data_IF_681425630802
#
_entry.id   IF_681425630802
#
_cell.length_a   1.000
_cell.length_b   1.000
_cell.length_c   1.000
_cell.angle_alpha   90.00
_cell.angle_beta   90.00
_cell.angle_gamma   90.00
#
_symmetry.space_group_name_H-M   'P 1'
#
loop_
_entity.id
_entity.type
_entity.pdbx_description
1 polymer ?
#
# COMPACT_ATOMS: atom_id res chain seq x y z
N UNK A 1 -12.84 -3.32 11.10
CA UNK A 1 -11.52 -2.58 10.93
C UNK A 1 -10.34 -3.10 11.98
N UNK A 2 -9.75 -4.06 12.30
CA UNK A 2 -8.81 -4.12 13.10
C UNK A 2 -7.60 -3.20 13.83
N UNK A 3 -7.39 -2.91 14.68
CA UNK A 3 -6.35 -1.98 15.43
C UNK A 3 -5.34 -2.61 15.54
N UNK A 4 -4.36 -1.77 15.55
CA UNK A 4 -2.54 -2.11 15.70
C UNK A 4 -2.89 -2.30 17.34
N UNK A 5 -1.36 -3.00 17.49
CA UNK A 5 -1.41 -3.78 19.07
C UNK A 5 -0.72 -2.18 19.99
N UNK A 6 0.08 -1.73 18.94
CA UNK A 6 0.17 -0.17 19.93
C UNK A 6 -1.32 0.39 20.19
N UNK A 7 -0.52 1.63 21.32
CA UNK A 7 -2.40 2.50 21.61
C UNK A 7 -2.42 3.81 20.74
N UNK A 8 -1.43 4.25 19.70
CA UNK A 8 -1.09 5.25 19.42
C UNK A 8 -1.12 4.50 17.66
N UNK A 9 -2.28 4.29 17.09
CA UNK A 9 -2.63 4.20 15.76
C UNK A 9 -1.52 4.82 14.60
N UNK A 10 -1.43 4.25 13.42
CA UNK A 10 -0.68 4.63 12.09
C UNK A 10 -1.59 5.50 11.79
N UNK A 11 -2.81 4.63 11.46
CA UNK A 11 -4.23 5.13 10.75
C UNK A 11 -4.78 6.71 10.85
N UNK A 12 -4.82 7.02 10.56
CA UNK A 12 -5.55 8.82 10.80
C UNK A 12 -4.82 10.24 11.17
N UNK A 13 -3.62 9.78 11.40
CA UNK A 13 -2.83 11.01 11.38
C UNK A 13 -2.94 11.84 10.32
N UNK A 14 -3.28 12.87 10.82
CA UNK A 14 -3.38 13.88 9.40
C UNK A 14 -3.89 15.33 9.69
N UNK A 15 -4.17 16.33 9.17
CA UNK A 15 -3.90 17.58 9.67
C UNK A 15 -5.44 17.40 9.44
N UNK A 16 -5.75 18.76 10.13
CA UNK A 16 -7.38 18.83 10.09
C UNK A 16 -7.94 20.38 9.71
N UNK A 17 -8.56 20.50 9.29
CA UNK A 17 -9.13 21.88 8.27
C UNK A 17 -10.55 21.71 8.40
N UNK A 18 -11.09 23.38 8.86
CA UNK A 18 -12.23 24.25 8.51
C UNK A 18 -12.21 25.29 7.72
N UNK A 19 -13.25 24.14 6.66
CA UNK A 19 -12.58 25.38 5.53
C UNK A 19 -11.48 25.12 4.81
N UNK A 20 -10.53 26.34 4.28
CA UNK A 20 -9.73 26.09 3.56
C UNK A 20 -8.09 26.21 4.72
N UNK A 21 -8.66 26.29 6.19
CA UNK A 21 -7.65 26.68 6.95
C UNK A 21 -7.63 25.22 7.74
N UNK A 22 -5.80 25.02 7.98
CA UNK A 22 -5.65 23.66 9.00
C UNK A 22 -5.86 24.56 10.10
N UNK A 23 -6.50 23.77 10.99
CA UNK A 23 -6.62 24.20 12.55
C UNK A 23 -6.13 23.10 13.66
N UNK A 24 -5.51 22.47 13.52
CA UNK A 24 -4.79 21.55 13.90
C UNK A 24 -4.24 20.19 13.40
N UNK A 25 -4.30 18.73 13.97
CA UNK A 25 -4.03 18.11 13.54
C UNK A 25 -4.76 16.56 14.55
N UNK A 26 -4.49 15.08 14.18
CA UNK A 26 -5.14 14.26 14.92
C UNK A 26 -4.80 13.23 14.71
N UNK A 27 -4.73 12.14 16.37
CA UNK A 27 -4.67 10.99 16.29
C UNK A 27 -5.30 9.92 16.59
N UNK A 28 -5.26 8.91 16.82
CA UNK A 28 -6.21 8.02 16.94
C UNK A 28 -5.23 6.79 18.01
N UNK A 29 -6.26 6.52 19.21
CA UNK A 29 -5.75 5.97 20.13
C UNK A 29 -6.40 4.51 20.33
N UNK A 30 -6.01 3.68 20.48
CA UNK A 30 -6.51 2.55 20.98
C UNK A 30 -6.71 2.39 22.35
N UNK A 31 -7.55 1.75 22.86
CA UNK A 31 -7.73 1.44 24.57
C UNK A 31 -6.63 0.40 25.17
N UNK A 32 -5.98 1.36 26.17
CA UNK A 32 -4.90 0.24 26.54
C UNK A 32 -5.56 -0.49 27.41
N UNK A 33 -6.19 -1.60 27.45
CA UNK A 33 -7.29 -2.08 28.59
C UNK A 33 -8.01 -3.79 27.97
N UNK A 34 -8.37 -4.56 28.42
CA UNK A 34 -8.82 -5.94 27.88
C UNK A 34 -10.33 -5.70 28.55
N UNK A 35 -10.51 -3.96 28.66
CA UNK A 35 -12.39 -4.21 28.33
C UNK A 35 -11.90 -2.37 28.20
N UNK A 36 -13.40 -2.20 27.44
CA UNK A 36 -14.09 -0.85 27.08
C UNK A 36 -13.86 -0.25 28.79
N UNK A 37 -14.19 1.25 28.61
CA UNK A 37 -14.44 2.10 30.08
C UNK A 37 -15.36 3.26 29.93
N UNK A 38 -15.98 3.71 30.35
CA UNK A 38 -17.02 5.02 31.12
C UNK A 38 -16.13 6.20 30.39
N UNK A 39 -16.31 7.29 29.74
CA UNK A 39 -15.28 7.70 28.96
C UNK A 39 -15.23 8.74 30.61
N UNK A 40 -15.91 9.10 30.95
CA UNK A 40 -15.83 10.23 32.30
C UNK A 40 -14.96 9.73 33.44
N UNK A 41 -14.16 8.76 32.41
CA UNK A 41 -12.96 7.92 33.57
C UNK A 41 -11.77 7.88 32.94
N UNK A 42 -11.82 8.97 32.06
CA UNK A 42 -10.63 9.80 30.98
C UNK A 42 -10.41 10.71 32.34
N UNK A 43 -9.12 10.52 32.21
CA UNK A 43 -8.32 11.82 33.19
C UNK A 43 -7.14 12.99 32.57
N UNK A 44 -7.47 12.37 30.86
CA UNK A 44 -6.72 13.24 29.77
C UNK A 44 -5.74 12.94 29.00
N UNK A 45 -4.96 13.35 28.07
CA UNK A 45 -4.02 12.97 27.45
C UNK A 45 -3.27 14.57 27.24
N UNK A 46 -2.28 14.09 27.26
CA UNK A 46 -0.97 15.27 27.07
C UNK A 46 -0.24 14.28 25.84
N UNK A 47 -0.25 15.63 24.49
CA UNK A 47 0.31 15.17 23.03
C UNK A 47 2.08 15.95 22.89
N UNK A 48 2.88 15.36 22.64
CA UNK A 48 4.00 15.86 21.85
C UNK A 48 4.31 15.40 20.86
N UNK A 49 4.62 16.67 19.68
CA UNK A 49 5.09 15.85 18.59
C UNK A 49 6.56 16.66 18.54
N UNK A 50 7.60 15.89 18.55
CA UNK A 50 8.85 16.61 18.66
C UNK A 50 9.13 17.83 19.78
N UNK A 51 9.76 18.69 18.65
CA UNK A 51 9.74 20.50 19.71
C UNK A 51 8.59 21.00 19.19
N UNK A 52 7.63 21.24 17.77
CA UNK A 52 7.06 21.62 17.48
C UNK A 52 5.27 21.77 18.22
N UNK A 53 5.20 20.72 18.95
CA UNK A 53 4.00 20.74 20.06
C UNK A 53 3.81 19.61 21.51
N UNK A 54 4.07 20.65 22.68
CA UNK A 54 3.75 20.29 23.47
C UNK A 54 1.97 20.40 24.21
N UNK A 55 1.15 19.66 24.54
CA UNK A 55 -0.08 20.23 24.73
C UNK A 55 -0.61 19.49 25.84
N UNK A 56 -0.82 19.92 27.24
CA UNK A 56 -1.49 19.35 27.97
C UNK A 56 -2.95 18.26 28.17
N UNK A 57 -2.98 17.94 28.99
CA UNK A 57 -4.14 16.79 29.24
C UNK A 57 -5.92 17.43 28.87
N UNK A 58 -5.31 18.46 29.06
CA UNK A 58 -6.93 19.58 28.94
C UNK A 58 -7.13 19.80 27.75
N UNK A 59 -6.35 20.24 26.48
CA UNK A 59 -6.02 20.71 25.92
C UNK A 59 -7.00 20.12 23.87
N UNK A 60 -6.51 18.66 24.09
CA UNK A 60 -7.04 18.06 22.79
C UNK A 60 -8.37 17.27 23.05
N UNK A 61 -9.28 17.41 22.05
CA UNK A 61 -10.67 17.09 22.11
C UNK A 61 -10.48 15.81 21.86
N UNK A 62 -11.73 14.60 22.30
CA UNK A 62 -11.81 13.78 22.26
C UNK A 62 -13.33 13.13 21.31
N UNK A 63 -13.00 12.15 20.40
CA UNK A 63 -13.96 11.78 20.01
C UNK A 63 -14.16 10.24 19.48
N UNK A 64 -15.25 10.13 20.69
CA UNK A 64 -15.87 9.00 20.72
C UNK A 64 -17.33 8.67 20.17
N UNK A 65 -17.18 7.58 19.29
CA UNK A 65 -18.63 7.53 18.37
C UNK A 65 -19.13 8.47 17.79
N UNK A 66 -18.35 9.19 17.11
CA UNK A 66 -18.66 10.67 16.16
C UNK A 66 -19.19 11.30 16.91
N UNK A 67 -18.88 12.27 17.56
CA UNK A 67 -19.24 12.79 19.10
C UNK A 67 -18.10 13.44 20.13
N UNK A 68 -17.56 15.09 19.47
CA UNK A 68 -16.62 15.29 19.56
C UNK A 68 -17.11 15.71 21.48
N UNK A 69 -15.86 16.12 22.34
CA UNK A 69 -16.02 16.31 23.42
C UNK A 69 -14.84 17.12 24.34
N UNK A 70 -14.87 18.23 25.06
CA UNK A 70 -13.64 18.36 25.57
C UNK A 70 -13.47 17.49 26.62
N UNK A 71 -12.39 17.22 27.80
CA UNK A 71 -12.06 16.77 28.47
C UNK A 71 -13.35 17.02 30.15
N UNK A 72 -13.68 18.17 30.08
CA UNK A 72 -14.64 18.44 30.89
C UNK A 72 -16.49 18.04 30.68
N UNK A 73 -16.25 17.73 29.32
CA UNK A 73 -17.94 17.19 29.08
C UNK A 73 -17.26 15.50 28.71
N UNK A 74 -16.53 15.43 29.02
CA UNK A 74 -16.16 13.81 29.40
C UNK A 74 -16.61 13.47 30.70
N UNK A 75 -16.00 14.49 31.41
CA UNK A 75 -15.98 13.92 33.14
C UNK A 75 -17.74 14.62 33.26
N UNK A 76 -18.51 14.81 32.81
CA UNK A 76 -20.12 15.03 32.79
C UNK A 76 -20.72 14.21 32.18
N UNK A 77 -20.07 13.91 31.76
CA UNK A 77 -20.85 12.48 30.30
C UNK A 77 -21.47 11.31 30.98
N UNK A 78 -22.78 10.92 31.01
CA UNK A 78 -23.45 9.98 31.02
C UNK A 78 -23.44 8.98 30.24
N UNK A 79 -23.57 7.58 30.30
CA UNK A 79 -23.68 6.90 29.07
C UNK A 79 -22.59 6.28 28.10
N UNK A 80 -21.54 7.14 27.72
CA UNK A 80 -20.37 7.28 27.21
C UNK A 80 -19.71 6.70 27.09
N UNK A 81 -19.31 5.84 26.31
CA UNK A 81 -17.92 4.72 26.50
C UNK A 81 -17.03 4.58 25.33
N UNK A 82 -15.81 4.17 25.79
CA UNK A 82 -15.23 3.63 24.69
C UNK A 82 -14.50 2.42 24.76
N UNK A 83 -15.16 1.63 23.90
CA UNK A 83 -14.88 0.26 23.31
C UNK A 83 -13.72 -0.06 23.16
N UNK A 84 -13.78 -1.42 23.34
CA UNK A 84 -11.85 -1.61 22.66
C UNK A 84 -12.15 -1.97 21.10
N UNK A 85 -13.39 -1.73 20.70
CA UNK A 85 -12.96 -2.44 19.05
C UNK A 85 -13.35 -1.30 17.88
N UNK A 86 -13.19 0.64 18.58
CA UNK A 86 -13.33 1.39 18.23
C UNK A 86 -11.78 2.32 18.66
N UNK A 87 -10.88 3.06 18.18
CA UNK A 87 -9.79 3.68 18.18
C UNK A 87 -11.16 5.12 18.56
N UNK A 88 -9.99 5.90 19.61
CA UNK A 88 -10.64 7.35 19.83
C UNK A 88 -10.01 7.93 18.87
N UNK A 89 -10.57 9.00 18.53
CA UNK A 89 -9.87 10.13 17.29
C UNK A 89 -9.38 11.13 18.77
N UNK A 90 -8.55 11.76 18.50
CA UNK A 90 -7.71 13.16 19.53
C UNK A 90 -7.18 13.92 18.61
N UNK A 91 -7.96 15.20 18.48
CA UNK A 91 -7.79 16.25 17.63
C UNK A 91 -6.78 17.59 18.71
N UNK A 92 -5.83 17.53 18.04
CA UNK A 92 -5.07 18.94 18.71
C UNK A 92 -5.10 20.24 18.16
N UNK A 93 -5.48 21.14 18.74
CA UNK A 93 -5.71 22.39 17.96
C UNK A 93 -4.01 22.51 17.88
N UNK A 94 -3.57 23.50 16.20
CA UNK A 94 -2.20 23.74 16.16
C UNK A 94 -2.63 24.43 14.83
N UNK A 95 -2.26 25.78 14.79
CA UNK A 95 -3.32 26.34 13.91
C UNK A 95 -1.90 26.63 12.94
N UNK A 96 -2.61 26.61 11.61
CA UNK A 96 -1.65 25.45 10.07
C UNK A 96 -0.98 24.43 9.94
N UNK A 97 -1.36 23.39 11.24
CA UNK A 97 -0.95 22.08 10.89
C UNK A 97 0.19 21.68 11.54
N UNK A 98 0.77 20.18 11.28
CA UNK A 98 1.85 19.86 11.16
C UNK A 98 2.55 20.00 10.01
N UNK A 99 4.33 19.94 9.58
CA UNK A 99 4.68 19.63 8.34
C UNK A 99 4.53 18.48 7.56
N UNK A 100 4.31 18.51 6.72
CA UNK A 100 4.46 17.11 5.83
C UNK A 100 5.87 16.23 5.99
N UNK A 101 5.22 14.91 6.49
CA UNK A 101 6.83 14.15 6.71
C UNK A 101 6.63 13.24 8.01
N UNK A 102 7.78 12.42 8.48
CA UNK A 102 7.72 11.32 9.90
C UNK A 102 7.55 12.38 10.61
N UNK A 103 6.89 12.22 12.13
CA UNK A 103 6.73 13.18 13.41
C UNK A 103 7.29 12.00 13.97
N UNK A 104 8.27 12.05 15.67
CA UNK A 104 8.13 11.67 16.95
C UNK A 104 6.97 12.07 17.39
N UNK A 105 5.71 11.25 17.64
CA UNK A 105 4.71 11.20 18.20
C UNK A 105 4.76 10.61 19.53
N UNK A 106 4.36 11.78 20.67
CA UNK A 106 4.77 11.11 22.44
C UNK A 106 3.59 11.24 22.67
N UNK A 107 2.90 10.46 23.53
CA UNK A 107 1.43 10.78 24.27
C UNK A 107 1.50 10.40 25.76
N UNK A 108 1.08 11.07 26.84
CA UNK A 108 1.10 10.52 27.80
C UNK A 108 -0.71 10.97 28.59
N UNK A 109 -0.99 9.25 28.05
CA UNK A 109 -2.81 8.77 28.58
C UNK A 109 -2.99 8.76 29.83
N UNK A 110 -3.84 9.35 30.77
CA UNK A 110 -4.76 8.93 31.60
C UNK A 110 -5.85 8.85 32.21
N UNK A 111 -5.91 7.44 32.71
CA UNK A 111 -7.17 6.51 33.04
C UNK A 111 -7.38 6.27 34.39
N UNK A 112 -8.41 6.51 35.01
CA UNK A 112 -8.97 5.85 36.17
C UNK A 112 -10.04 4.59 35.95
N UNK A 113 -9.20 3.49 36.50
CA UNK A 113 -9.46 2.47 36.84
C UNK A 113 -10.08 2.21 38.01
N UNK A 114 -11.62 1.79 37.65
CA UNK A 114 -12.59 1.53 39.05
C UNK A 114 -12.06 0.11 40.07
N UNK A 115 -10.90 -0.33 39.60
CA UNK A 115 -10.33 -1.38 40.58
C UNK A 115 -9.18 -1.22 41.10
N UNK A 116 -8.50 0.21 40.48
CA UNK A 116 -7.13 0.46 41.55
C UNK A 116 -7.45 1.54 42.35
N UNK A 117 -7.26 1.34 43.52
CA UNK A 117 -6.91 2.60 44.88
C UNK A 117 -6.49 4.06 44.17
N UNK A 118 -7.40 4.33 44.92
CA UNK A 118 -7.79 5.79 44.59
C UNK A 118 -5.69 6.56 44.54
N UNK A 119 -5.25 6.00 45.47
CA UNK A 119 -4.02 7.06 45.97
C UNK A 119 -3.03 6.35 44.85
N UNK A 120 -3.38 5.29 44.01
CA UNK A 120 -2.60 5.04 43.00
C UNK A 120 -3.00 5.67 41.67
N UNK A 121 -4.03 6.44 41.89
CA UNK A 121 -4.54 6.74 40.28
C UNK A 121 -4.09 8.23 40.11
N UNK A 122 -4.56 8.93 38.57
CA UNK A 122 -4.64 8.03 37.77
C UNK A 122 -3.81 6.75 36.69
N UNK A 123 -3.45 5.67 36.29
CA UNK A 123 -3.38 4.83 35.73
C UNK A 123 -2.58 5.88 34.42
N UNK A 124 -1.20 5.62 34.01
CA UNK A 124 -0.62 6.58 33.26
C UNK A 124 -0.30 5.38 31.92
N UNK A 125 -0.51 5.98 31.04
CA UNK A 125 0.41 5.26 30.15
C UNK A 125 1.12 5.53 28.94
N UNK A 126 2.24 6.06 28.32
CA UNK A 126 3.07 6.33 27.53
C UNK A 126 3.91 5.31 26.59
N UNK A 127 3.71 6.17 25.39
CA UNK A 127 4.45 5.97 23.95
C UNK A 127 4.83 6.66 23.11
N UNK A 128 5.43 6.18 22.33
CA UNK A 128 6.33 7.12 21.38
C UNK A 128 6.46 6.40 20.38
N UNK A 129 6.26 6.36 19.08
CA UNK A 129 6.62 6.44 17.81
C UNK A 129 6.52 7.26 16.90
N UNK A 130 7.33 7.48 15.87
CA UNK A 130 7.76 7.67 14.78
C UNK A 130 6.53 6.86 13.16
N UNK A 131 5.80 8.45 13.13
CA UNK A 131 4.58 8.36 12.41
C UNK A 131 4.23 9.30 11.22
N UNK A 132 4.25 9.15 10.24
CA UNK A 132 3.93 9.51 9.11
C UNK A 132 2.73 10.47 8.69
N UNK A 133 2.88 11.71 8.38
CA UNK A 133 1.36 12.35 8.58
C UNK A 133 1.00 12.09 7.22
N UNK A 134 -0.49 11.62 6.92
CA UNK A 134 -0.78 11.87 5.43
C UNK A 134 -0.54 12.88 4.62
N UNK A 135 -0.42 12.77 3.53
CA UNK A 135 -0.22 14.31 2.70
C UNK A 135 -1.62 14.35 2.04
N UNK A 136 -1.63 15.83 2.40
CA UNK A 136 -2.73 16.71 1.32
C UNK A 136 -1.96 17.21 0.29
N UNK A 137 -0.97 16.70 -0.53
CA UNK A 137 -0.34 17.40 -1.70
C UNK A 137 -1.19 16.60 -2.73
N UNK A 138 -1.48 17.03 -3.86
CA UNK A 138 -2.02 16.02 -4.96
C UNK A 138 -1.43 15.51 -5.69
N UNK A 139 0.18 15.82 -5.15
CA UNK A 139 1.29 14.46 -5.84
C UNK A 139 1.14 14.63 -7.95
N UNK A 140 0.94 16.11 -8.44
CA UNK A 140 0.77 16.59 -9.45
C UNK A 140 0.00 15.23 -10.08
N UNK A 141 0.65 14.76 -11.83
CA UNK A 141 -0.38 14.24 -12.76
C UNK A 141 -0.65 12.90 -12.25
N UNK A 142 0.10 12.27 -11.67
CA UNK A 142 -0.21 11.07 -11.30
C UNK A 142 -1.30 10.69 -10.36
N UNK A 143 -2.06 9.17 -10.37
CA UNK A 143 -2.83 8.44 -9.89
C UNK A 143 -2.49 7.55 -8.96
N UNK A 144 -2.61 7.95 -7.71
CA UNK A 144 -1.94 6.85 -6.45
C UNK A 144 -2.97 5.55 -6.11
N UNK A 145 -2.56 4.44 -6.14
CA UNK A 145 -2.52 3.02 -5.54
C UNK A 145 -2.05 2.13 -4.50
N UNK A 146 -2.26 1.62 -4.25
CA UNK A 146 -1.45 0.37 -3.47
C UNK A 146 -1.75 -1.19 -3.45
N UNK A 147 -0.47 -1.98 -3.64
CA UNK A 147 -0.81 -3.26 -4.06
C UNK A 147 -0.98 -3.93 -2.79
N UNK A 148 -1.62 -4.51 -2.34
CA UNK A 148 -2.13 -5.25 -1.37
C UNK A 148 -1.26 -6.59 -0.39
N UNK A 149 -0.22 -5.99 -1.88
CA UNK A 149 1.22 -7.53 -1.96
C UNK A 149 1.70 -6.86 -0.69
N UNK A 150 2.21 -5.48 -0.44
CA UNK A 150 2.71 -4.81 0.65
C UNK A 150 2.41 -5.08 1.87
N UNK A 151 1.04 -5.54 1.99
CA UNK A 151 0.84 -5.67 3.41
C UNK A 151 0.72 -7.54 3.52
N UNK A 152 1.33 -8.19 2.70
CA UNK A 152 1.20 -9.64 2.16
C UNK A 152 1.59 -10.85 3.30
N UNK A 153 2.40 -10.03 4.22
CA UNK A 153 2.72 -10.30 5.88
C UNK A 153 1.82 -10.21 6.40
N UNK A 154 1.22 -9.43 6.62
CA UNK A 154 0.29 -8.94 7.24
C UNK A 154 -1.30 -9.13 7.16
N UNK A 155 -1.43 -9.78 6.32
CA UNK A 155 -2.87 -9.59 5.90
C UNK A 155 -3.17 -11.56 6.21
N UNK A 156 -4.10 -11.63 6.49
CA UNK A 156 -4.94 -12.82 7.10
C UNK A 156 -4.41 -13.01 8.80
N UNK A 157 -3.35 -12.28 9.24
CA UNK A 157 -2.88 -12.27 10.30
C UNK A 157 -3.26 -11.35 11.41
N UNK A 158 -2.91 -10.19 11.16
CA UNK A 158 -2.79 -8.90 11.90
C UNK A 158 -3.53 -7.46 10.73
N UNK A 159 -4.05 -8.10 9.66
CA UNK A 159 -4.58 -7.13 8.77
C UNK A 159 -5.68 -7.90 8.51
N UNK A 160 -7.04 -7.58 8.29
CA UNK A 160 -8.27 -8.25 7.05
C UNK A 160 -8.07 -7.36 6.24
N UNK A 161 -9.27 -7.83 5.27
CA UNK A 161 -9.50 -7.10 3.68
C UNK A 161 -9.90 -5.60 3.96
N UNK A 162 -10.61 -5.84 5.13
CA UNK A 162 -10.95 -4.50 5.44
C UNK A 162 -10.23 -3.42 6.47
N UNK A 163 -9.52 -3.82 7.15
CA UNK A 163 -8.24 -3.23 7.40
C UNK A 163 -7.04 -2.87 6.29
N UNK A 164 -7.02 -3.48 5.54
CA UNK A 164 -6.03 -3.66 4.69
C UNK A 164 -6.71 -2.26 3.52
N UNK A 165 -8.07 -2.71 3.03
CA UNK A 165 -8.29 -0.99 2.41
C UNK A 165 -8.62 -0.05 3.10
N UNK A 166 -9.00 0.13 4.23
CA UNK A 166 -9.05 1.47 4.82
C UNK A 166 -7.64 2.07 5.11
N UNK A 167 -6.28 1.25 5.16
CA UNK A 167 -4.89 1.85 5.19
C UNK A 167 -4.94 2.62 3.80
N UNK A 168 -5.33 1.78 2.55
CA UNK A 168 -5.05 1.90 1.06
C UNK A 168 -5.64 3.48 1.72
N UNK A 169 -7.18 3.66 1.57
CA UNK A 169 -7.90 5.20 1.60
C UNK A 169 -6.99 6.15 2.69
N UNK A 170 -6.44 5.60 3.93
CA UNK A 170 -5.79 6.78 4.75
C UNK A 170 -4.54 7.37 4.50
N UNK A 171 -3.85 6.50 3.07
CA UNK A 171 -2.82 7.39 2.64
C UNK A 171 -3.56 8.10 1.62
N UNK A 172 -4.22 8.70 1.22
CA UNK A 172 -5.09 9.07 -0.20
C UNK A 172 -5.07 8.53 -1.10
N UNK A 173 -4.99 7.30 -1.09
CA UNK A 173 -4.64 6.47 -2.44
C UNK A 173 -6.09 6.56 -2.64
N UNK A 174 -6.71 6.57 -4.13
CA UNK A 174 -7.80 5.66 -4.71
C UNK A 174 -8.17 4.85 -5.61
N UNK A 175 -6.67 4.31 -5.98
CA UNK A 175 -6.21 2.96 -6.28
C UNK A 175 -6.14 1.37 -5.72
N UNK A 176 -6.21 0.49 -5.77
CA UNK A 176 -6.53 -0.88 -5.07
C UNK A 176 -5.38 -1.99 -5.97
N UNK A 177 -4.75 -2.59 -6.00
CA UNK A 177 -4.02 -3.97 -6.46
C UNK A 177 -4.20 -4.81 -5.93
N UNK A 178 -4.45 -5.92 -6.04
CA UNK A 178 -4.54 -7.73 -5.48
C UNK A 178 -4.04 -8.65 -5.78
N UNK A 179 -3.04 -9.71 -5.56
CA UNK A 179 -3.10 -10.94 -5.97
C UNK A 179 -4.39 -11.48 -5.11
N UNK A 180 -4.27 -12.45 -6.83
CA UNK A 180 -5.79 -13.24 -6.81
C UNK A 180 -5.77 -14.82 -5.61
N UNK A 181 -4.73 -15.47 -5.56
CA UNK A 181 -4.63 -16.36 -4.94
C UNK A 181 -3.98 -15.62 -3.31
N UNK A 182 -3.64 -14.55 -2.82
CA UNK A 182 -3.49 -14.00 -1.82
C UNK A 182 -4.36 -13.51 -1.28
N UNK A 183 -5.23 -12.86 -1.76
CA UNK A 183 -6.09 -11.85 -1.51
C UNK A 183 -7.47 -12.24 -1.65
N UNK A 184 -7.80 -13.21 -2.16
CA UNK A 184 -9.41 -13.77 -2.58
C UNK A 184 -9.75 -14.74 -1.71
N UNK A 185 -10.77 -14.87 -0.79
CA UNK A 185 -10.90 -15.97 -0.03
C UNK A 185 -11.81 -16.81 -1.22
N UNK A 186 -11.20 -18.21 -1.70
CA UNK A 186 -11.92 -18.84 -2.42
C UNK A 186 -11.54 -18.81 -3.85
N UNK A 187 -10.62 -18.31 -3.77
CA UNK A 187 -9.83 -18.50 -5.43
C UNK A 187 -9.90 -19.60 -5.89
N UNK A 188 -9.75 -19.89 -7.37
CA UNK A 188 -10.32 -18.90 -8.39
C UNK A 188 -12.19 -18.43 -8.27
N UNK A 189 -12.34 -19.53 -7.46
CA UNK A 189 -13.93 -19.23 -7.60
C UNK A 189 -14.42 -18.32 -6.19
N UNK A 190 -14.56 -17.26 -5.86
CA UNK A 190 -15.01 -16.54 -4.84
C UNK A 190 -16.41 -16.74 -4.78
N UNK A 191 -17.18 -16.63 -3.43
CA UNK A 191 -18.37 -16.76 -3.33
C UNK A 191 -18.85 -15.10 -3.76
N UNK A 192 -20.61 -15.38 -3.88
CA UNK A 192 -20.80 -13.86 -3.98
C UNK A 192 -21.01 -13.28 -2.85
N UNK A 193 -21.13 -13.88 -1.60
CA UNK A 193 -21.17 -12.71 -0.89
C UNK A 193 -19.98 -12.25 0.09
N UNK A 194 -18.56 -13.25 -0.99
CA UNK A 194 -17.07 -12.33 -0.48
C UNK A 194 -17.16 -11.10 -1.90
N UNK A 195 -17.85 -11.45 -3.35
CA UNK A 195 -17.46 -10.39 -4.06
C UNK A 195 -18.75 -9.06 -3.87
N UNK A 196 -19.67 -9.38 -2.77
CA UNK A 196 -20.54 -8.14 -2.41
C UNK A 196 -19.92 -7.43 -1.42
N UNK A 197 -19.65 -8.34 -0.37
CA UNK A 197 -18.12 -7.86 0.34
C UNK A 197 -17.07 -6.94 0.36
N UNK A 198 -16.72 -7.55 -0.96
CA UNK A 198 -15.74 -6.31 -2.03
C UNK A 198 -15.98 -5.41 -1.96
N UNK A 199 -16.98 -5.22 -3.16
CA UNK A 199 -17.70 -3.79 -3.89
C UNK A 199 -18.43 -3.39 -2.86
N UNK A 200 -18.67 -3.62 -1.30
CA UNK A 200 -19.22 -2.80 -0.92
C UNK A 200 -18.10 -2.26 0.21
N UNK A 201 -17.12 -2.65 0.25
CA UNK A 201 -16.09 -2.21 0.80
C UNK A 201 -14.97 -1.16 -0.25
N UNK A 202 -14.89 -1.53 -1.24
CA UNK A 202 -15.01 0.29 -2.17
C UNK A 202 -15.35 0.99 -2.13
N UNK A 203 -16.87 0.70 -2.30
CA UNK A 203 -17.65 2.27 -2.30
C UNK A 203 -17.76 3.15 -0.54
N UNK A 204 -17.40 1.69 0.55
CA UNK A 204 -17.35 2.37 1.54
C UNK A 204 -15.95 3.55 1.75
N UNK A 205 -14.62 3.21 1.07
CA UNK A 205 -13.59 3.65 1.15
C UNK A 205 -13.31 4.31 0.06
N UNK A 206 -14.06 4.22 -0.76
CA UNK A 206 -14.05 5.28 -2.22
C UNK A 206 -12.53 4.80 -3.08
N UNK A 207 -12.62 3.12 -3.31
CA UNK A 207 -11.20 2.84 -3.93
C UNK A 207 -11.75 2.47 -5.16
N UNK A 208 -10.69 2.12 -6.03
CA UNK A 208 -11.10 1.08 -7.48
C UNK A 208 -10.45 0.20 -7.86
N UNK A 209 -10.50 -0.86 -8.30
CA UNK A 209 -9.90 -1.67 -8.23
C UNK A 209 -9.20 -1.32 -9.60
N UNK A 210 -7.41 -1.76 -9.69
CA UNK A 210 -6.79 -0.82 -10.76
C UNK A 210 -6.22 -2.34 -11.55
N UNK A 211 -5.15 -3.25 -10.50
CA UNK A 211 -4.56 -3.85 -11.18
C UNK A 211 -4.46 -5.75 -10.45
N UNK A 212 -5.17 -6.51 -11.56
CA UNK A 212 -5.08 -8.37 -10.76
C UNK A 212 -4.28 -8.67 -10.96
N UNK A 213 -2.48 -9.12 -9.97
CA UNK A 213 -1.71 -9.63 -9.77
C UNK A 213 -2.07 -11.70 -10.32
N UNK A 214 -1.69 -12.15 -11.27
CA UNK A 214 -2.34 -13.42 -11.77
C UNK A 214 -0.77 -14.14 -11.53
N UNK A 215 -0.67 -15.41 -10.50
CA UNK A 215 0.30 -16.38 -10.38
C UNK A 215 0.14 -17.43 -11.92
N UNK A 216 0.01 -16.74 -12.65
CA UNK A 216 0.23 -17.94 -14.12
C UNK A 216 2.07 -17.95 -14.02
N UNK A 217 2.37 -18.84 -13.27
CA UNK A 217 3.85 -19.44 -14.04
C UNK A 217 4.13 -20.28 -15.11
N UNK A 218 4.88 -20.44 -15.83
CA UNK A 218 5.38 -21.16 -16.95
C UNK A 218 5.69 -23.02 -16.51
N UNK A 219 5.62 -23.11 -15.37
CA UNK A 219 5.97 -24.45 -14.79
C UNK A 219 5.03 -24.63 -13.96
N UNK A 220 3.94 -26.11 -14.48
CA UNK A 220 3.31 -26.64 -13.47
C UNK A 220 3.44 -26.75 -12.64
N UNK A 221 4.59 -27.46 -11.90
CA UNK A 221 5.31 -28.41 -11.32
C UNK A 221 6.72 -27.96 -11.34
N UNK A 222 7.49 -26.95 -10.23
CA UNK A 222 8.75 -26.71 -10.34
C UNK A 222 9.58 -27.75 -9.47
N UNK A 223 9.27 -28.93 -9.23
CA UNK A 223 10.39 -29.99 -8.16
C UNK A 223 9.50 -31.26 -8.48
N UNK A 224 10.53 -32.22 -8.47
CA UNK A 224 9.67 -33.48 -8.32
C UNK A 224 9.92 -34.27 -10.00
N UNK A 225 10.03 -35.40 -10.15
CA UNK A 225 10.15 -36.31 -11.16
C UNK A 225 8.53 -35.79 -12.62
N UNK A 226 7.70 -35.06 -11.79
CA UNK A 226 6.63 -34.37 -12.96
C UNK A 226 7.19 -33.12 -12.96
N UNK A 227 8.23 -32.76 -12.69
CA UNK A 227 7.99 -30.99 -13.34
C UNK A 227 7.94 -31.00 -14.73
N UNK A 228 7.56 -30.06 -14.93
CA UNK A 228 6.95 -29.95 -16.27
C UNK A 228 6.53 -28.48 -16.86
N UNK A 229 7.17 -27.69 -18.25
CA UNK A 229 6.69 -26.46 -18.48
C UNK A 229 4.59 -26.43 -18.56
N UNK A 230 4.28 -25.13 -18.74
CA UNK A 230 3.05 -25.02 -18.97
C UNK A 230 3.44 -25.17 -20.55
N UNK A 231 2.32 -26.15 -21.10
CA UNK A 231 2.04 -25.79 -22.94
C UNK A 231 1.13 -24.47 -22.78
N UNK A 232 1.28 -23.78 -24.21
CA UNK A 232 0.56 -22.49 -24.20
C UNK A 232 -1.19 -22.46 -24.01
N UNK A 233 -1.52 -23.48 -24.38
CA UNK A 233 -2.92 -23.60 -23.96
C UNK A 233 -3.44 -23.82 -22.98
N UNK A 234 -2.67 -24.46 -21.62
CA UNK A 234 -2.68 -24.48 -20.34
C UNK A 234 -2.49 -23.16 -19.92
N UNK A 235 -1.19 -21.97 -20.44
CA UNK A 235 -1.59 -20.70 -20.00
C UNK A 235 -2.44 -20.03 -20.15
N UNK A 236 -2.90 -20.32 -21.79
CA UNK A 236 -3.86 -19.11 -22.31
C UNK A 236 -5.45 -20.07 -21.36
N UNK A 237 -5.39 -20.82 -20.69
CA UNK A 237 -6.46 -21.52 -19.73
C UNK A 237 -6.62 -20.64 -18.49
N UNK A 238 -5.59 -20.43 -18.09
CA UNK A 238 -5.27 -19.56 -16.67
C UNK A 238 -5.63 -18.47 -16.81
N UNK A 239 -4.79 -17.59 -17.85
CA UNK A 239 -4.89 -16.65 -18.04
C UNK A 239 -6.25 -16.04 -18.47
N UNK A 240 -6.99 -16.56 -19.34
CA UNK A 240 -8.53 -16.18 -19.49
C UNK A 240 -9.18 -16.78 -18.22
N UNK A 241 -9.33 -17.45 -17.33
CA UNK A 241 -9.78 -18.11 -16.35
C UNK A 241 -9.86 -16.32 -15.45
N UNK A 242 -8.73 -16.01 -15.44
CA UNK A 242 -8.56 -14.74 -14.82
C UNK A 242 -8.93 -13.74 -14.97
N UNK A 243 -8.88 -12.83 -16.20
CA UNK A 243 -8.97 -11.89 -16.87
C UNK A 243 -10.74 -12.03 -16.72
N UNK A 244 -11.58 -13.03 -16.63
CA UNK A 244 -12.84 -13.08 -16.72
C UNK A 244 -13.18 -12.90 -14.90
N UNK A 245 -12.21 -13.57 -13.99
CA UNK A 245 -12.46 -13.33 -12.65
C UNK A 245 -11.92 -11.60 -12.26
N UNK A 246 -11.01 -10.83 -12.51
CA UNK A 246 -10.48 -9.72 -12.75
C UNK A 246 -11.42 -9.10 -13.36
N UNK A 247 -12.25 -8.99 -14.20
CA UNK A 247 -13.56 -8.41 -14.72
C UNK A 247 -15.16 -8.00 -14.07
N UNK A 248 -15.17 -9.25 -13.45
CA UNK A 248 -16.00 -9.63 -12.78
C UNK A 248 -15.78 -8.99 -11.09
N UNK A 249 -14.47 -8.62 -10.95
CA UNK A 249 -14.16 -7.65 -9.73
C UNK A 249 -14.13 -6.19 -10.08
N UNK A 250 -13.97 -5.73 -11.13
CA UNK A 250 -14.05 -4.76 -11.67
C UNK A 250 -12.64 -4.17 -11.99
N UNK A 251 -11.73 -4.92 -12.21
CA UNK A 251 -10.36 -4.73 -12.42
C UNK A 251 -10.05 -4.16 -13.98
N UNK A 252 -9.35 -3.27 -14.04
CA UNK A 252 -9.02 -2.94 -15.76
C UNK A 252 -7.94 -3.38 -16.24
N UNK A 253 -7.15 -4.24 -15.47
CA UNK A 253 -5.67 -4.35 -15.28
C UNK A 253 -5.50 -5.83 -15.03
N UNK A 254 -4.75 -6.61 -15.63
CA UNK A 254 -4.08 -8.40 -15.20
C UNK A 254 -2.75 -8.34 -15.38
N UNK A 255 -2.07 -8.57 -14.43
CA UNK A 255 -0.64 -8.63 -14.40
C UNK A 255 -0.29 -10.35 -14.63
N UNK A 256 0.02 -10.88 -15.40
CA UNK A 256 0.63 -12.41 -15.45
C UNK A 256 1.92 -12.51 -15.12
N UNK A 257 2.14 -13.68 -14.89
CA UNK A 257 3.34 -13.40 -14.45
C UNK A 257 4.39 -14.64 -15.59
N UNK A 258 4.53 -13.94 -16.70
CA UNK A 258 4.91 -15.26 -17.93
C UNK A 258 5.67 -14.02 -18.36
N UNK A 259 6.63 -14.88 -19.46
CA UNK A 259 8.00 -14.11 -19.63
C UNK A 259 9.05 -14.48 -19.70
N UNK A 260 10.01 -13.88 -18.76
CA UNK A 260 11.42 -14.44 -18.40
C UNK A 260 11.46 -15.20 -17.21
N UNK A 261 11.28 -15.93 -17.06
CA UNK A 261 11.63 -17.25 -15.90
C UNK A 261 13.30 -18.14 -15.97
N UNK A 262 14.24 -17.85 -16.32
CA UNK A 262 15.71 -18.04 -15.67
C UNK A 262 16.60 -16.75 -15.32
N UNK A 263 17.71 -17.38 -14.90
CA UNK A 263 18.56 -16.57 -14.55
C UNK A 263 18.83 -15.92 -15.13
N UNK A 264 19.09 -16.36 -16.28
CA UNK A 264 19.87 -15.96 -17.94
C UNK A 264 19.00 -15.11 -18.68
N UNK A 265 17.81 -14.60 -17.94
CA UNK A 265 16.66 -13.57 -18.55
C UNK A 265 16.00 -14.11 -20.13
N UNK A 266 16.23 -15.07 -20.24
CA UNK A 266 15.44 -15.88 -21.61
C UNK A 266 14.31 -16.22 -21.79
N UNK A 267 13.16 -15.61 -22.65
CA UNK A 267 11.95 -15.43 -22.26
C UNK A 267 11.63 -16.93 -22.26
N UNK A 268 10.43 -17.27 -21.55
CA UNK A 268 9.88 -18.94 -21.96
C UNK A 268 9.28 -18.98 -23.68
N UNK A 269 9.32 -19.79 -23.89
CA UNK A 269 8.77 -19.65 -25.27
C UNK A 269 6.97 -20.00 -25.75
N UNK A 270 6.43 -20.35 -24.55
CA UNK A 270 5.15 -21.03 -24.29
C UNK A 270 4.38 -19.12 -24.18
N UNK A 271 5.01 -18.07 -23.79
CA UNK A 271 4.08 -16.42 -23.17
C UNK A 271 3.54 -16.42 -24.32
N UNK A 272 4.38 -15.95 -25.80
CA UNK A 272 3.47 -15.52 -26.24
C UNK A 272 2.40 -15.70 -27.27
N UNK A 273 2.47 -17.24 -27.76
CA UNK A 273 1.07 -18.19 -27.74
C UNK A 273 -0.22 -18.17 -26.88
N UNK A 274 0.65 -18.02 -25.58
CA UNK A 274 -0.85 -18.07 -24.54
C UNK A 274 -1.53 -16.81 -24.54
N UNK A 275 -0.70 -15.46 -24.53
CA UNK A 275 -1.02 -14.25 -24.87
C UNK A 275 -1.84 -13.85 -26.50
N UNK A 276 -1.60 -14.31 -27.16
CA UNK A 276 -1.95 -13.87 -28.45
C UNK A 276 -3.43 -15.26 -28.07
N UNK A 277 -3.49 -15.95 -27.60
CA UNK A 277 -4.90 -16.55 -27.60
C UNK A 277 -6.04 -16.40 -26.62
N UNK A 278 -5.13 -15.21 -25.77
CA UNK A 278 -6.64 -14.68 -24.86
C UNK A 278 -6.90 -13.25 -25.04
N UNK A 279 -6.11 -12.18 -26.09
CA UNK A 279 -6.45 -11.35 -26.66
C UNK A 279 -7.74 -11.00 -27.36
N UNK A 280 -8.55 -11.72 -27.64
CA UNK A 280 -9.73 -11.67 -28.20
C UNK A 280 -10.42 -11.22 -27.11
N UNK A 281 -10.25 -12.61 -25.76
CA UNK A 281 -11.36 -12.49 -24.55
C UNK A 281 -11.02 -10.97 -24.14
N UNK A 282 -9.48 -10.52 -23.82
CA UNK A 282 -9.44 -9.81 -22.95
C UNK A 282 -9.45 -7.91 -23.70
N UNK A 283 -10.00 -8.03 -25.04
CA UNK A 283 -10.78 -7.11 -25.64
C UNK A 283 -12.01 -6.96 -25.69
N UNK A 284 -13.28 -8.28 -25.29
CA UNK A 284 -14.09 -8.84 -25.10
C UNK A 284 -14.42 -7.86 -24.12
N UNK A 285 -13.36 -8.00 -22.70
CA UNK A 285 -14.46 -7.81 -21.17
C UNK A 285 -13.60 -6.56 -20.99
N UNK A 286 -12.45 -6.26 -22.15
CA UNK A 286 -12.29 -4.76 -21.74
C UNK A 286 -11.27 -4.85 -20.91
N UNK A 287 -10.33 -5.38 -20.87
CA UNK A 287 -8.76 -5.57 -19.76
C UNK A 287 -7.98 -5.56 -20.52
N UNK A 288 -6.91 -4.88 -19.57
CA UNK A 288 -5.25 -4.97 -20.71
C UNK A 288 -4.38 -5.95 -19.80
N UNK A 289 -3.69 -6.47 -20.46
CA UNK A 289 -2.86 -7.67 -19.68
C UNK A 289 -1.90 -6.95 -19.79
N UNK A 290 -0.88 -7.13 -18.63
CA UNK A 290 0.32 -6.08 -18.42
C UNK A 290 1.56 -6.68 -18.16
N UNK A 291 2.40 -7.76 -18.66
CA UNK A 291 3.01 -8.63 -17.85
C UNK A 291 4.17 -7.64 -17.16
N UNK A 292 5.09 -7.90 -16.08
CA UNK A 292 6.12 -6.83 -15.30
C UNK A 292 6.96 -7.16 -16.03
N UNK A 293 7.95 -5.27 -16.67
CA UNK A 293 9.45 -5.71 -16.49
C UNK A 293 9.90 -5.69 -15.07
N UNK A 294 10.62 -6.61 -14.60
CA UNK A 294 10.66 -6.66 -12.79
C UNK A 294 12.34 -6.47 -12.96
N UNK A 295 12.90 -6.34 -12.30
CA UNK A 295 14.35 -6.61 -11.44
C UNK A 295 14.15 -8.22 -11.43
N UNK A 296 15.57 -9.04 -12.50
CA UNK A 296 16.49 -8.23 -12.80
C UNK A 296 16.53 -8.03 -14.34
N UNK A 297 15.40 -7.64 -15.02
CA UNK A 297 15.01 -7.40 -16.78
C UNK A 297 15.08 -6.16 -16.39
N UNK A 298 16.37 -5.68 -17.39
CA UNK A 298 16.08 -4.04 -17.83
C UNK A 298 14.68 -3.88 -18.99
N UNK A 299 15.16 -2.60 -19.24
CA UNK A 299 14.11 -1.69 -20.07
C UNK A 299 14.73 -2.27 -21.65
N UNK A 300 15.52 -2.21 -21.64
CA UNK A 300 16.61 -2.29 -23.17
C UNK A 300 16.57 -4.15 -23.18
N UNK A 301 15.78 -5.09 -23.58
CA UNK A 301 15.80 -6.64 -22.98
C UNK A 301 15.49 -6.76 -24.26
N UNK A 302 15.47 -8.06 -25.00
CA UNK A 302 14.72 -8.86 -25.65
C UNK A 302 13.14 -9.12 -25.37
N UNK A 303 12.89 -9.28 -24.05
CA UNK A 303 11.74 -9.64 -23.57
C UNK A 303 10.79 -8.61 -23.92
N UNK A 304 11.38 -6.97 -23.71
CA UNK A 304 10.63 -6.15 -23.71
C UNK A 304 10.14 -5.28 -25.32
N UNK A 305 11.06 -5.70 -25.97
CA UNK A 305 11.75 -5.83 -27.64
C UNK A 305 10.28 -6.85 -27.66
N UNK A 306 10.01 -7.72 -27.92
CA UNK A 306 9.06 -9.44 -27.97
C UNK A 306 7.60 -8.55 -27.47
N UNK A 307 7.51 -7.99 -26.49
CA UNK A 307 6.21 -7.66 -26.06
C UNK A 307 5.84 -6.43 -26.30
N UNK A 308 6.49 -5.47 -27.20
CA UNK A 308 6.52 -4.75 -27.68
C UNK A 308 6.14 -4.93 -29.30
N UNK A 309 6.95 -5.75 -29.99
CA UNK A 309 6.79 -6.58 -30.97
C UNK A 309 5.38 -7.49 -31.80
N UNK A 310 4.83 -8.15 -29.89
CA UNK A 310 3.50 -8.63 -29.92
C UNK A 310 2.36 -7.08 -30.43
N UNK A 311 2.49 -6.10 -29.39
CA UNK A 311 1.65 -5.10 -29.78
C UNK A 311 1.77 -4.71 -31.20
N UNK A 312 2.84 -4.11 -31.72
CA UNK A 312 2.99 -3.98 -32.99
C UNK A 312 2.12 -4.77 -33.73
N UNK A 313 2.79 -5.87 -34.08
CA UNK A 313 2.16 -6.94 -34.88
C UNK A 313 0.53 -7.26 -34.39
N UNK A 314 0.27 -7.22 -33.71
CA UNK A 314 -1.36 -7.26 -33.59
C UNK A 314 -2.14 -6.13 -33.69
N UNK A 315 -1.76 -5.04 -32.99
CA UNK A 315 -2.58 -3.89 -33.22
C UNK A 315 -3.27 -3.80 -32.34
N UNK A 316 -3.27 -4.56 -31.15
CA UNK A 316 -4.63 -4.91 -29.88
C UNK A 316 -3.80 -3.63 -29.28
N UNK A 317 -5.20 -3.26 -28.24
CA UNK A 317 -5.12 -2.05 -27.45
C UNK A 317 -5.03 -2.60 -25.97
N UNK A 318 -4.97 -4.08 -25.68
CA UNK A 318 -5.40 -4.68 -24.59
C UNK A 318 -4.39 -6.00 -24.18
N UNK A 319 -3.25 -5.26 -24.35
CA UNK A 319 -1.99 -5.94 -24.38
C UNK A 319 -1.24 -4.11 -23.89
N UNK A 320 -0.44 -4.50 -22.68
CA UNK A 320 0.91 -3.32 -22.34
C UNK A 320 1.56 -3.61 -21.33
N UNK A 321 2.74 -2.58 -20.94
CA UNK A 321 3.76 -2.88 -20.02
C UNK A 321 3.39 -2.38 -18.85
N UNK A 322 3.82 -3.25 -17.64
CA UNK A 322 3.96 -2.97 -16.64
C UNK A 322 5.34 -2.84 -16.26
N UNK A 323 5.53 -1.36 -15.41
CA UNK A 323 7.00 -1.22 -15.07
C UNK A 323 7.03 -1.28 -13.69
N UNK A 324 7.89 -2.19 -13.11
CA UNK A 324 8.41 -2.23 -11.55
C UNK A 324 9.42 -1.07 -11.32
N UNK A 325 9.47 -0.15 -10.42
CA UNK A 325 10.57 1.09 -10.11
C UNK A 325 11.70 0.19 -9.78
N UNK A 326 11.53 -1.23 -9.17
CA UNK A 326 12.79 -2.18 -8.24
C UNK A 326 13.94 -1.95 -9.52
N UNK A 327 13.48 -1.88 -10.92
CA UNK A 327 14.73 -1.90 -11.82
C UNK A 327 15.11 -0.30 -11.87
N UNK A 328 14.83 0.41 -11.20
CA UNK A 328 15.50 1.71 -10.86
C UNK A 328 16.91 1.64 -9.92
N UNK A 329 16.72 0.40 -8.70
CA UNK A 329 17.28 0.66 -7.81
C UNK A 329 18.82 0.86 -8.57
N UNK A 330 19.07 1.53 -7.78
CA UNK A 330 20.85 1.87 -7.87
C UNK A 330 22.04 1.45 -7.05
N UNK A 331 21.38 1.02 -5.89
CA UNK A 331 22.50 0.56 -4.70
C UNK A 331 21.80 -0.87 -3.47
N UNK A 332 22.55 -1.44 -3.82
CA UNK A 332 21.82 -2.73 -2.96
C UNK A 332 20.93 -2.69 -1.59
N UNK A 333 20.02 -3.95 -1.55
CA UNK A 333 19.89 -3.32 -0.24
C UNK A 333 20.34 -4.47 1.05
N UNK A 334 20.67 -3.70 1.44
CA UNK A 334 21.50 -4.22 2.72
C UNK A 334 21.46 -5.55 3.31
N UNK A 335 22.29 -6.59 3.15
CA UNK A 335 22.30 -7.49 3.89
C UNK A 335 21.39 -7.84 5.44
N UNK A 336 20.34 -8.81 5.42
CA UNK A 336 19.49 -8.90 6.36
C UNK A 336 20.44 -9.79 7.36
N UNK A 337 20.56 -9.82 8.96
CA UNK A 337 21.38 -10.70 10.12
C UNK A 337 21.03 -12.06 9.23
N UNK A 338 22.41 -12.62 8.97
CA UNK A 338 22.13 -14.58 8.64
C UNK A 338 22.01 -14.38 7.06
N UNK A 339 21.83 -13.24 6.12
CA UNK A 339 22.61 -13.64 4.73
C UNK A 339 23.69 -13.48 4.18
N UNK A 340 23.86 -14.09 3.68
CA UNK A 340 25.35 -14.40 3.00
C UNK A 340 25.32 -13.57 1.37
N UNK A 341 26.68 -12.81 1.11
CA UNK A 341 26.30 -11.85 -0.67
C UNK A 341 26.35 -13.56 -1.41
N UNK A 342 25.67 -13.11 -2.60
CA UNK A 342 25.21 -14.00 -3.50
C UNK A 342 24.74 -15.42 -2.88
N UNK A 343 23.99 -15.45 -1.97
CA UNK A 343 22.63 -16.34 -1.83
C UNK A 343 21.49 -15.92 -1.89
N UNK A 344 20.92 -14.48 -1.95
CA UNK A 344 19.77 -13.86 -2.02
C UNK A 344 19.52 -13.85 -3.35
N UNK A 345 17.84 -13.40 -3.54
CA UNK A 345 17.54 -13.54 -5.03
C UNK A 345 18.41 -12.11 -5.52
N UNK A 346 18.49 -12.64 -7.08
CA UNK A 346 18.90 -11.03 -7.62
C UNK A 346 18.59 -10.11 -8.04
N UNK A 347 17.50 -9.73 -7.85
CA UNK A 347 16.60 -8.68 -7.63
C UNK A 347 16.83 -7.52 -6.57
N UNK A 348 17.44 -7.99 -5.21
CA UNK A 348 18.14 -7.56 -4.51
C UNK A 348 19.48 -6.70 -4.57
N UNK A 349 19.83 -6.88 -5.40
CA UNK A 349 21.15 -6.48 -5.95
C UNK A 349 21.34 -5.00 -6.97
N UNK A 350 19.82 -5.12 -7.15
CA UNK A 350 20.09 -3.15 -7.93
C UNK A 350 20.17 -3.80 -9.26
N UNK A 351 19.78 -3.39 -10.60
CA UNK A 351 20.44 -3.54 -11.77
C UNK A 351 20.72 -1.69 -12.72
N UNK A 352 19.97 -0.58 -11.82
CA UNK A 352 20.09 0.66 -12.17
C UNK A 352 20.29 0.63 -13.27
N UNK A 353 19.00 0.45 -14.08
CA UNK A 353 18.09 0.97 -15.24
C UNK A 353 18.51 2.64 -15.20
N UNK A 354 18.62 3.52 -16.06
CA UNK A 354 18.35 4.77 -15.86
C UNK A 354 17.02 5.20 -16.65
N UNK A 355 16.49 6.13 -15.69
CA UNK A 355 14.85 6.37 -15.58
C UNK A 355 14.87 7.34 -17.38
N UNK A 356 15.78 7.41 -17.83
CA UNK A 356 15.67 7.80 -19.17
C UNK A 356 15.15 7.31 -19.85
N UNK A 357 15.62 6.06 -19.84
CA UNK A 357 15.14 4.57 -20.61
C UNK A 357 13.45 4.54 -20.72
N UNK A 358 12.73 4.73 -20.31
CA UNK A 358 11.11 5.25 -19.77
C UNK A 358 10.43 5.70 -21.19
N UNK A 359 11.60 7.04 -21.78
CA UNK A 359 10.99 7.47 -23.14
C UNK A 359 10.83 6.28 -24.12
N UNK A 360 11.72 5.60 -24.18
CA UNK A 360 11.57 4.35 -25.34
C UNK A 360 10.47 3.71 -25.11
N UNK A 361 9.79 3.73 -24.07
CA UNK A 361 8.73 2.46 -23.94
C UNK A 361 7.15 3.14 -24.06
N UNK A 362 7.32 4.47 -23.53
CA UNK A 362 6.07 5.08 -22.61
C UNK A 362 4.96 5.41 -23.31
N UNK A 363 4.48 4.76 -24.79
CA UNK A 363 3.53 4.72 -25.65
C UNK A 363 3.09 3.45 -25.29
N UNK A 364 3.85 2.36 -24.72
CA UNK A 364 3.21 0.80 -23.96
C UNK A 364 2.98 0.61 -22.61
N UNK A 365 3.36 1.89 -22.36
CA UNK A 365 3.68 2.09 -20.15
C UNK A 365 2.01 2.38 -19.78
N UNK A 366 1.50 1.07 -19.50
CA UNK A 366 0.31 0.86 -18.73
C UNK A 366 -0.29 1.12 -17.27
N UNK A 367 0.90 0.42 -16.69
CA UNK A 367 0.91 0.85 -14.94
C UNK A 367 2.29 0.84 -14.83
N UNK A 368 2.23 1.38 -13.60
CA UNK A 368 3.23 1.46 -12.41
C UNK A 368 3.49 0.61 -11.35
N UNK A 369 4.39 -0.33 -11.34
CA UNK A 369 4.28 -0.93 -9.46
C UNK A 369 5.42 -0.11 -9.19
N UNK A 370 5.42 0.72 -8.19
CA UNK A 370 6.07 1.54 -7.69
C UNK A 370 6.46 0.91 -6.04
N UNK A 371 7.69 0.36 -6.82
CA UNK A 371 8.40 -0.89 -5.43
C UNK A 371 9.22 -0.50 -4.93
N UNK A 372 9.53 -0.25 -3.61
CA UNK A 372 10.79 -0.25 -2.70
C UNK A 372 11.16 -1.28 -1.56
N UNK A 373 11.90 -0.54 -1.15
CA UNK A 373 12.25 -1.56 0.20
C UNK A 373 12.20 -1.47 1.68
N UNK A 374 12.84 0.21 1.54
CA UNK A 374 12.87 0.82 2.80
C UNK A 374 13.30 2.61 2.76
N UNK A 375 12.31 3.26 3.58
CA UNK A 375 12.19 4.63 3.24
C UNK A 375 12.66 5.01 5.06
N UNK A 376 13.76 5.89 5.03
CA UNK A 376 13.64 6.47 6.74
C UNK A 376 12.86 7.69 7.02
N UNK A 377 13.29 7.70 8.47
CA UNK A 377 12.21 8.57 8.84
C UNK A 377 12.79 10.02 8.22
N UNK A 378 13.57 10.07 7.58
CA UNK A 378 13.58 11.60 6.96
C UNK A 378 13.28 11.63 5.94
N UNK A 379 12.54 10.55 5.19
CA UNK A 379 11.92 10.66 4.05
C UNK A 379 12.45 10.33 2.81
N UNK A 380 13.74 9.35 3.22
CA UNK A 380 14.96 8.94 1.82
C UNK A 380 14.75 7.63 1.79
N UNK A 381 14.26 7.32 0.46
CA UNK A 381 14.78 5.73 -0.56
C UNK A 381 16.15 6.19 -0.60
N UNK A 382 16.36 4.68 0.19
CA UNK A 382 18.18 4.47 -0.07
C UNK A 382 19.00 3.79 -1.22
N UNK A 383 17.49 3.44 -1.84
CA UNK A 383 17.50 2.30 -2.91
C UNK A 383 17.33 3.02 -4.44
N UNK A 384 16.27 3.60 -4.36
CA UNK A 384 15.37 3.62 -5.59
C UNK A 384 15.56 5.36 -5.73
N UNK A 385 16.18 6.17 -6.92
CA UNK A 385 16.34 7.71 -7.56
C UNK A 385 14.53 7.87 -7.54
N UNK A 386 13.92 8.54 -6.74
CA UNK A 386 12.24 8.59 -7.15
C UNK A 386 12.69 10.03 -8.19
N UNK A 387 13.11 11.37 -7.73
CA UNK A 387 13.06 12.08 -8.18
C UNK A 387 13.36 11.89 -9.67
N UNK A 388 14.37 11.34 -10.31
CA UNK A 388 14.77 11.05 -12.04
C UNK A 388 13.67 10.45 -12.12
N UNK A 389 12.80 9.35 -11.80
CA UNK A 389 11.78 8.04 -12.47
C UNK A 389 10.50 9.07 -12.48
N UNK A 390 9.97 10.08 -11.14
CA UNK A 390 9.07 10.89 -11.63
C UNK A 390 8.83 11.77 -12.51
N UNK A 391 10.23 12.30 -12.62
CA UNK A 391 10.71 13.50 -13.89
C UNK A 391 10.35 13.05 -15.10
N UNK A 392 10.99 11.50 -15.45
CA UNK A 392 11.18 10.56 -16.76
C UNK A 392 9.45 9.99 -16.60
N UNK A 393 8.70 9.58 -15.87
CA UNK A 393 7.15 9.15 -16.10
C UNK A 393 6.35 10.60 -16.73
N UNK A 394 6.33 11.46 -16.02
CA UNK A 394 6.42 13.09 -15.92
C UNK A 394 6.54 13.75 -17.95
N UNK A 395 7.78 13.53 -17.71
CA UNK A 395 8.14 14.30 -19.11
C UNK A 395 7.52 13.14 -20.32
N UNK A 396 7.71 11.77 -19.78
CA UNK A 396 6.98 10.83 -21.30
C UNK A 396 5.11 10.83 -21.05
N UNK A 397 4.66 11.38 -20.06
CA UNK A 397 3.57 11.85 -20.51
C UNK A 397 2.69 10.81 -19.59
N UNK A 398 3.17 9.82 -18.63
CA UNK A 398 2.80 9.01 -18.18
C UNK A 398 1.42 9.42 -16.86
N UNK A 399 0.16 9.39 -17.01
CA UNK A 399 -0.66 9.95 -15.81
C UNK A 399 -1.01 8.85 -15.10
N UNK A 400 -1.34 7.83 -15.48
CA UNK A 400 -1.52 6.74 -14.41
C UNK A 400 -1.42 6.57 -13.25
N UNK A 401 -1.73 5.38 -12.86
CA UNK A 401 -1.51 4.64 -11.43
C UNK A 401 0.40 4.71 -10.98
N UNK A 402 0.36 5.25 -9.74
CA UNK A 402 1.51 4.84 -9.38
C UNK A 402 1.17 3.84 -8.11
N UNK A 403 1.14 2.43 -7.76
CA UNK A 403 0.74 1.55 -7.32
C UNK A 403 1.64 1.00 -5.80
N UNK A 404 1.58 1.31 -4.90
CA UNK A 404 3.10 1.07 -3.88
C UNK A 404 3.05 -0.30 -3.97
N UNK A 405 4.33 -0.84 -3.90
CA UNK A 405 4.64 -2.52 -3.65
C UNK A 405 5.25 -2.14 -2.56
N UNK A 406 5.47 -2.80 -1.16
CA UNK A 406 6.88 -2.57 -0.08
C UNK A 406 7.40 -4.37 -0.27
N UNK A 407 8.58 -4.60 -0.51
CA UNK A 407 9.10 -5.63 -0.20
C UNK A 407 10.44 -5.13 0.58
N UNK A 408 10.15 -4.95 2.03
CA UNK A 408 10.90 -4.31 2.51
C UNK A 408 11.08 -5.64 3.93
N UNK A 409 11.36 -4.97 5.44
CA UNK A 409 11.26 -5.80 6.42
C UNK A 409 9.51 -6.23 6.81
N UNK A 410 9.44 -7.53 7.16
CA UNK A 410 8.57 -8.51 7.47
C UNK A 410 8.13 -8.24 8.87
N UNK A 411 8.41 -7.31 9.71
CA UNK A 411 8.06 -7.37 11.13
C UNK A 411 6.46 -6.55 11.15
N UNK A 412 5.51 -7.22 11.81
CA UNK A 412 4.30 -6.52 12.19
C UNK A 412 4.32 -5.59 11.94
N UNK A 413 3.14 -4.74 11.31
CA UNK A 413 2.68 -3.48 10.95
C UNK A 413 4.27 -2.48 10.51
N UNK A 414 4.93 -3.02 10.07
CA UNK A 414 6.33 -2.29 9.27
C UNK A 414 5.80 -1.58 8.58
N UNK A 415 5.08 -2.65 7.15
CA UNK A 415 4.46 -2.19 5.94
C UNK A 415 3.65 -1.10 5.76
N UNK A 416 2.91 -0.90 6.61
CA UNK A 416 1.98 0.37 7.19
C UNK A 416 2.56 1.73 6.72
N UNK A 417 3.42 1.69 8.04
CA UNK A 417 4.33 2.99 7.98
C UNK A 417 5.31 3.27 6.36
N UNK A 418 5.77 2.29 6.28
CA UNK A 418 6.59 2.17 5.07
C UNK A 418 5.59 2.65 3.56
N UNK A 419 4.47 2.18 3.40
CA UNK A 419 3.56 2.75 2.33
C UNK A 419 3.27 4.06 2.69
N UNK A 420 2.76 4.96 3.74
CA UNK A 420 2.77 6.12 4.55
C UNK A 420 3.64 6.84 4.25
N UNK A 421 5.03 6.72 4.49
CA UNK A 421 6.22 7.23 4.61
C UNK A 421 6.23 7.47 2.75
N UNK A 422 6.44 6.39 2.18
CA UNK A 422 6.18 6.39 0.41
C UNK A 422 5.42 7.42 -0.09
N UNK A 423 3.97 7.26 0.16
CA UNK A 423 2.73 8.20 -0.64
C UNK A 423 3.23 9.71 0.48
N UNK A 424 3.90 10.21 1.06
CA UNK A 424 4.54 11.14 1.51
C UNK A 424 5.45 11.47 0.74
N UNK A 425 6.23 10.79 0.09
CA UNK A 425 7.88 11.46 -0.20
C UNK A 425 7.58 11.38 -1.73
N UNK A 426 6.37 10.49 -2.29
CA UNK A 426 6.76 10.51 -3.64
C UNK A 426 5.50 11.68 -4.25
N UNK A 427 3.88 11.84 -3.52
CA UNK A 427 3.45 13.28 -3.46
C UNK A 427 4.67 14.88 -3.72
N UNK A 428 5.29 14.29 -2.47
CA UNK A 428 5.79 16.02 -2.27
C UNK A 428 7.06 16.11 -3.87
N UNK A 429 7.37 15.09 -4.35
CA UNK A 429 8.49 14.96 -5.48
C UNK A 429 7.77 15.52 -6.17
N UNK A 430 6.74 14.95 -6.94
CA UNK A 430 5.48 14.83 -7.57
C UNK A 430 4.85 16.44 -7.81
N UNK A 431 4.51 16.79 -6.72
CA UNK A 431 3.91 18.25 -6.90
C UNK A 431 5.10 19.69 -6.54
N UNK A 432 6.53 19.23 -6.72
CA UNK A 432 7.31 20.01 -7.13
C UNK A 432 7.85 19.94 -8.62
N UNK A 433 7.53 19.02 -9.44
CA UNK A 433 8.25 18.63 -10.67
C UNK A 433 7.28 19.10 -11.62
#
# INVERSE_FOLDING_TARGET
MLLERDILQSIGFRNVREGDRVTGFQIRLRMPSYRGMAASLIDGIGVRVGDLVDVGPDVPRWTLQGRTYTLQELWDSEGVRWPLEYAAVITVPFDGGLPEGTHEVSIELRLRMSYIPVEHQPSTYRETRHITLTSDLDGGPFKYGVSLYSFMHDFGTVLDLESALAHVADVGATGVEILGEGHIAGYPEPSTAWIDTWFALLEKYRLEPTNYGSWIDTRLHSSGANARDLTAAEGAAMLQRDLRLARRLGFGFVRPKIGVVSSDLVPHPTWTEAVERSLDLAAELDVIICPEIHSPTPIKHEVVDDYIGLIQRTGTKHFGLLVDTGIFQDRPIPLRPGELPGQRPAFLDGIGVDPADIAGIAEYVVFIQAKFHDIDENQVDQQIPWEPVLRALKDAGYNGYLSSEYEGDRAPWRSIEQVRRQHSLIRRIASSL
#
